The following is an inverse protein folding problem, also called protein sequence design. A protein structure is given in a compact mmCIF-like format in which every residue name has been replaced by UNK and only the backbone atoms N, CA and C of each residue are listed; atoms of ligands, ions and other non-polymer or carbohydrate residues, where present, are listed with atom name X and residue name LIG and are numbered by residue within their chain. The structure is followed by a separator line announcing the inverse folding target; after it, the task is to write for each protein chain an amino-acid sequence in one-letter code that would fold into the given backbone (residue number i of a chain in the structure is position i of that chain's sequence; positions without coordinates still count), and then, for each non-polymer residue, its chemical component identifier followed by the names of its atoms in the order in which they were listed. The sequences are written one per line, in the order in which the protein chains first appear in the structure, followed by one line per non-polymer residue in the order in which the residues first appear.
data_IF_161393779277
#
_entry.id   IF_161393779277
#
_cell.length_a   1.000
_cell.length_b   1.000
_cell.length_c   1.000
_cell.angle_alpha   90.00
_cell.angle_beta   90.00
_cell.angle_gamma   90.00
#
_symmetry.space_group_name_H-M   'P 1'
#
loop_
_entity.id
_entity.type
_entity.pdbx_description
1 polymer ?
#
# COMPACT_ATOMS: atom_id res chain seq x y z
N UNK A 1 -13.47 -3.41 -8.80
CA UNK A 1 -13.83 -3.24 -7.53
C UNK A 1 -13.46 -4.54 -7.12
N UNK A 2 -12.86 -4.42 -5.82
CA UNK A 2 -12.86 -5.80 -4.87
C UNK A 2 -14.80 -6.01 -4.24
N UNK A 3 -15.65 -7.32 -4.65
CA UNK A 3 -16.96 -7.49 -4.29
C UNK A 3 -16.97 -7.77 -2.47
N UNK A 4 -15.75 -7.99 -2.20
CA UNK A 4 -15.93 -8.77 -0.87
C UNK A 4 -16.03 -7.45 0.28
N UNK A 5 -15.00 -6.52 -0.40
CA UNK A 5 -14.32 -5.57 0.77
C UNK A 5 -15.77 -4.21 0.28
N UNK A 6 -16.23 -4.03 -0.81
CA UNK A 6 -18.00 -3.59 -0.94
C UNK A 6 -18.91 -4.08 -0.24
N UNK A 7 -19.06 -5.34 -0.07
CA UNK A 7 -20.39 -5.61 0.95
C UNK A 7 -20.03 -5.76 2.22
N UNK A 8 -18.68 -5.50 2.91
CA UNK A 8 -17.82 -4.96 4.41
C UNK A 8 -18.24 -3.91 4.63
N UNK A 9 -18.28 -2.91 3.35
CA UNK A 9 -18.61 -1.28 3.30
C UNK A 9 -19.54 -1.11 3.46
N UNK A 10 -20.82 -2.19 2.59
CA UNK A 10 -22.40 -1.27 2.96
C UNK A 10 -22.28 -1.30 3.90
N UNK A 11 -22.49 -3.11 4.22
CA UNK A 11 -22.84 -3.58 5.90
C UNK A 11 -22.34 -2.45 6.65
N UNK A 12 -21.38 -2.21 6.96
CA UNK A 12 -20.81 -1.06 8.10
C UNK A 12 -21.55 0.07 7.63
N UNK A 13 -21.78 0.78 6.45
CA UNK A 13 -22.51 2.14 6.26
C UNK A 13 -24.13 1.89 7.00
N UNK A 14 -24.69 0.74 6.13
CA UNK A 14 -26.01 0.62 6.46
C UNK A 14 -26.24 0.82 8.51
N UNK A 15 -24.91 -0.01 8.83
CA UNK A 15 -25.26 -0.21 10.30
C UNK A 15 -24.89 1.52 11.57
N UNK A 16 -24.36 2.21 10.52
CA UNK A 16 -24.00 3.56 10.70
C UNK A 16 -24.73 4.44 10.30
N UNK A 17 -25.90 4.18 9.29
CA UNK A 17 -26.85 5.27 8.71
C UNK A 17 -26.17 5.92 7.79
N UNK A 18 -25.07 5.72 7.24
CA UNK A 18 -24.73 6.51 6.15
C UNK A 18 -24.82 5.87 4.94
N UNK A 19 -25.93 7.66 4.19
CA UNK A 19 -26.27 7.09 2.76
C UNK A 19 -24.89 7.24 1.78
N UNK A 20 -23.97 7.81 1.98
CA UNK A 20 -22.60 7.94 1.50
C UNK A 20 -21.31 7.94 2.13
N UNK A 21 -20.21 7.54 1.95
CA UNK A 21 -19.35 7.56 2.42
C UNK A 21 -17.42 7.88 1.51
N UNK A 22 -17.08 8.68 2.16
CA UNK A 22 -15.69 8.81 1.32
C UNK A 22 -14.35 8.25 1.25
N UNK A 23 -13.45 7.58 0.54
CA UNK A 23 -12.63 6.33 0.83
C UNK A 23 -11.09 7.37 0.36
N UNK A 24 -10.47 8.04 1.30
CA UNK A 24 -9.45 8.73 0.90
C UNK A 24 -7.72 7.88 0.81
N UNK A 25 -7.87 7.33 2.25
CA UNK A 25 -6.61 6.83 2.71
C UNK A 25 -6.07 5.03 1.65
N UNK A 26 -4.60 5.82 1.08
CA UNK A 26 -4.32 4.73 0.37
C UNK A 26 -4.38 3.06 0.45
N UNK A 27 -4.24 3.23 2.01
CA UNK A 27 -4.58 0.89 2.16
C UNK A 27 -5.97 1.10 1.58
N UNK A 28 -7.07 2.28 2.04
CA UNK A 28 -8.50 1.53 1.95
C UNK A 28 -9.00 1.92 0.96
N UNK A 29 -8.47 2.61 -0.17
CA UNK A 29 -8.44 2.81 -1.63
C UNK A 29 -8.32 1.77 -2.16
N UNK A 30 -6.95 0.83 -1.72
CA UNK A 30 -6.05 -0.53 -2.55
C UNK A 30 -7.14 -1.07 -2.20
N UNK A 31 -7.36 -1.69 -0.43
CA UNK A 31 -8.49 -2.49 -0.45
C UNK A 31 -9.88 -2.92 -1.37
N UNK A 32 -10.39 -1.41 -1.78
CA UNK A 32 -11.91 -1.43 -1.90
C UNK A 32 -11.95 -1.73 -3.24
N UNK A 33 -10.73 -1.14 -4.24
CA UNK A 33 -10.42 -1.77 -5.46
C UNK A 33 -10.09 -2.75 -5.98
N UNK A 34 -9.99 -3.34 -5.06
CA UNK A 34 -8.77 -4.84 -5.11
C UNK A 34 -7.07 -4.57 -5.74
N UNK A 35 -6.72 -3.64 -4.92
CA UNK A 35 -4.91 -3.42 -5.26
C UNK A 35 -4.88 -2.16 -5.81
N UNK A 36 -5.86 -1.04 -6.36
CA UNK A 36 -4.95 0.02 -6.89
C UNK A 36 -4.43 0.68 -6.12
N UNK A 37 -3.49 1.24 -6.88
CA UNK A 37 -2.59 2.49 -6.32
C UNK A 37 -2.82 4.02 -6.81
N UNK A 38 -3.55 4.78 -5.74
CA UNK A 38 -3.80 5.99 -6.37
C UNK A 38 -2.65 7.13 -5.52
N UNK A 39 -1.83 6.46 -5.61
CA UNK A 39 -0.48 7.65 -4.79
C UNK A 39 0.37 7.38 -6.14
N UNK A 40 1.22 8.63 -5.93
CA UNK A 40 2.11 9.01 -6.65
C UNK A 40 4.02 9.14 -5.94
N UNK A 41 3.50 10.17 -4.42
CA UNK A 41 3.87 9.99 -3.74
C UNK A 41 3.81 8.70 -2.58
N UNK A 42 4.86 7.82 -2.15
CA UNK A 42 4.07 6.91 -1.41
C UNK A 42 3.74 7.62 -0.18
N UNK A 43 2.39 6.67 0.47
CA UNK A 43 1.38 6.94 1.14
C UNK A 43 0.66 8.80 1.34
N UNK A 44 0.85 9.04 0.01
CA UNK A 44 -0.21 9.67 -0.41
C UNK A 44 -1.04 9.97 -1.50
N UNK A 45 -2.38 10.15 -1.46
CA UNK A 45 -3.31 9.63 -2.28
C UNK A 45 -3.61 10.82 -3.23
N UNK A 46 -3.40 10.57 -4.50
CA UNK A 46 -3.88 12.03 -5.53
C UNK A 46 -5.30 11.93 -6.20
N UNK A 47 -5.85 10.59 -5.23
CA UNK A 47 -7.89 10.11 -5.67
C UNK A 47 -8.10 9.80 -4.59
N UNK A 48 -9.72 9.84 -4.71
CA UNK A 48 -10.15 9.17 -3.92
C UNK A 48 -11.68 8.53 -4.16
N UNK A 49 -12.41 7.21 -3.35
CA UNK A 49 -13.50 7.44 -4.00
C UNK A 49 -14.87 7.98 -3.15
N UNK A 50 -15.58 7.97 -3.63
CA UNK A 50 -16.80 8.18 -3.20
C UNK A 50 -18.08 7.41 -3.15
N UNK A 51 -18.44 6.21 -1.95
CA UNK A 51 -19.42 5.35 -2.32
C UNK A 51 -20.96 6.05 -1.98
N UNK A 52 -21.96 6.07 -2.69
CA UNK A 52 -23.01 6.67 -2.78
C UNK A 52 -24.10 5.88 -3.60
N UNK A 53 -25.52 5.72 -2.82
CA UNK A 53 -26.44 4.89 -3.28
C UNK A 53 -26.02 3.45 -4.30
N UNK A 54 -25.61 2.90 -3.68
CA UNK A 54 -24.86 1.22 -4.62
C UNK A 54 -23.89 1.66 -5.35
N UNK A 55 -23.66 3.46 -6.32
CA UNK A 55 -22.44 3.78 -6.60
C UNK A 55 -21.37 3.93 -6.02
N UNK A 56 -20.18 3.97 -7.12
CA UNK A 56 -18.80 3.91 -6.78
C UNK A 56 -18.42 5.34 -7.79
N UNK A 57 -17.92 6.79 -7.46
CA UNK A 57 -17.54 7.67 -8.15
C UNK A 57 -15.82 7.83 -7.61
N UNK A 58 -15.01 8.06 -9.05
CA UNK A 58 -13.40 8.52 -8.25
C UNK A 58 -13.47 9.95 -8.63
N UNK A 59 -12.77 9.91 -7.75
CA UNK A 59 -12.55 11.97 -7.84
C UNK A 59 -11.21 12.22 -7.84
N UNK A 60 -10.84 12.67 -8.79
CA UNK A 60 -9.01 12.57 -8.97
C UNK A 60 -8.55 14.33 -10.09
N UNK A 61 -7.82 14.22 -9.91
CA UNK A 61 -7.01 15.18 -10.81
C UNK A 61 -7.49 14.79 -12.35
N UNK A 62 -7.47 16.02 -13.47
CA UNK A 62 -7.36 15.82 -14.48
C UNK A 62 -5.98 15.42 -15.08
N UNK A 63 -4.83 15.47 -14.39
CA UNK A 63 -3.59 14.86 -15.13
C UNK A 63 -3.80 13.32 -14.55
N UNK A 64 -4.07 12.61 -13.08
CA UNK A 64 -4.15 11.43 -12.76
C UNK A 64 -5.14 10.40 -13.83
N UNK A 65 -6.42 11.17 -13.95
CA UNK A 65 -7.59 10.51 -14.38
C UNK A 65 -7.27 9.06 -15.48
N UNK A 66 -6.66 9.57 -16.40
CA UNK A 66 -6.08 8.94 -17.79
C UNK A 66 -5.30 6.85 -17.01
N UNK A 67 -4.01 7.75 -16.34
CA UNK A 67 -3.74 6.35 -15.51
C UNK A 67 -4.68 5.71 -14.13
N UNK A 68 -5.47 6.46 -13.70
CA UNK A 68 -6.27 5.48 -12.45
C UNK A 68 -7.35 4.53 -13.49
N UNK A 69 -7.94 5.04 -14.25
CA UNK A 69 -8.87 4.39 -14.76
C UNK A 69 -8.34 3.58 -16.03
N UNK A 70 -7.01 3.62 -16.20
CA UNK A 70 -6.66 2.57 -17.39
C UNK A 70 -6.24 1.31 -16.32
N UNK A 71 -5.50 1.60 -15.30
CA UNK A 71 -4.13 0.97 -14.42
C UNK A 71 -4.85 0.77 -13.05
N UNK A 72 -5.58 1.21 -12.50
CA UNK A 72 -5.85 1.19 -11.15
C UNK A 72 -7.09 0.81 -10.62
N UNK A 73 -7.92 1.18 -11.11
CA UNK A 73 -9.40 1.33 -11.07
C UNK A 73 -10.06 -0.04 -12.05
N UNK A 74 -11.29 -0.90 -11.44
CA UNK A 74 -12.36 -1.36 -12.44
C UNK A 74 -13.86 -1.13 -11.45
N UNK A 75 -14.15 -1.24 -12.16
CA UNK A 75 -16.20 -1.21 -11.83
C UNK A 75 -16.30 0.02 -11.32
N UNK A 76 -15.85 1.15 -12.15
CA UNK A 76 -16.01 2.69 -11.26
C UNK A 76 -17.40 2.85 -12.42
N UNK A 77 -18.80 3.84 -11.54
CA UNK A 77 -19.48 4.29 -12.28
C UNK A 77 -19.39 5.50 -12.99
N UNK A 78 -18.69 6.29 -11.81
CA UNK A 78 -18.56 8.21 -12.61
C UNK A 78 -16.65 8.51 -12.27
N UNK A 79 -16.68 9.22 -12.91
CA UNK A 79 -15.09 9.86 -12.82
C UNK A 79 -15.29 11.50 -12.74
N UNK A 80 -14.89 12.06 -11.45
CA UNK A 80 -15.23 13.14 -11.31
C UNK A 80 -13.26 14.11 -11.46
N UNK A 81 -13.44 14.63 -12.73
CA UNK A 81 -12.16 15.07 -13.02
C UNK A 81 -12.33 16.23 -12.53
N UNK A 82 -11.18 16.94 -11.88
CA UNK A 82 -10.93 18.37 -11.33
C UNK A 82 -9.65 18.97 -12.03
N UNK A 83 -9.12 20.23 -12.30
CA UNK A 83 -7.69 20.30 -12.46
C UNK A 83 -7.21 21.01 -11.23
N UNK A 84 -5.72 20.23 -11.17
CA UNK A 84 -4.83 19.89 -10.39
C UNK A 84 -4.70 20.82 -9.04
N UNK A 85 -4.83 22.38 -9.42
CA UNK A 85 -4.46 23.46 -8.87
C UNK A 85 -5.62 23.73 -8.15
N UNK A 86 -7.03 22.66 -8.31
CA UNK A 86 -8.04 23.42 -7.77
C UNK A 86 -9.00 21.88 -6.90
N UNK A 87 -8.33 21.33 -6.28
CA UNK A 87 -8.59 20.04 -5.11
C UNK A 87 -9.97 20.46 -4.62
N UNK A 88 -11.51 19.77 -5.03
CA UNK A 88 -12.04 19.99 -4.03
C UNK A 88 -12.36 19.47 -2.61
N UNK A 89 -12.97 20.12 -2.25
CA UNK A 89 -13.18 19.21 -0.23
C UNK A 89 -14.15 18.07 -0.40
N UNK A 90 -13.51 17.00 -0.03
CA UNK A 90 -13.78 15.67 0.01
C UNK A 90 -15.05 15.60 0.77
N UNK A 91 -16.18 14.85 0.44
CA UNK A 91 -17.38 14.87 1.29
C UNK A 91 -17.27 13.99 2.89
N UNK A 92 -17.80 14.52 3.55
CA UNK A 92 -18.02 13.25 5.03
C UNK A 92 -19.55 12.73 4.93
N UNK A 93 -19.33 11.57 5.72
CA UNK A 93 -18.53 11.33 6.22
C UNK A 93 -17.57 10.28 5.82
N UNK A 94 -16.12 10.51 6.28
CA UNK A 94 -15.00 9.50 5.33
C UNK A 94 -14.24 8.95 6.57
N UNK A 95 -13.12 8.51 5.84
CA UNK A 95 -12.09 7.47 6.35
C UNK A 95 -11.50 7.89 6.99
N UNK A 96 -10.92 9.36 7.40
CA UNK A 96 -10.42 10.46 7.74
C UNK A 96 -10.78 10.20 8.91
N UNK A 97 -12.52 10.59 9.19
CA UNK A 97 -12.95 10.60 10.44
C UNK A 97 -13.36 9.23 11.17
N UNK A 98 -13.42 8.07 10.25
CA UNK A 98 -13.55 6.58 10.50
C UNK A 98 -12.77 5.59 10.10
N UNK A 99 -12.51 4.76 11.27
CA UNK A 99 -11.38 4.11 10.96
C UNK A 99 -11.97 2.39 10.36
N UNK A 100 -11.34 2.32 9.18
CA UNK A 100 -11.79 1.17 8.51
C UNK A 100 -10.67 0.45 8.31
N UNK A 101 -9.79 0.18 9.50
CA UNK A 101 -9.18 -1.29 9.63
C UNK A 101 -10.19 -2.43 10.03
N UNK A 102 -10.91 -2.24 11.25
CA UNK A 102 -11.23 -3.71 11.67
C UNK A 102 -12.26 -4.38 10.23
N UNK A 103 -12.42 -3.71 9.62
CA UNK A 103 -13.09 -4.02 8.46
C UNK A 103 -12.10 -4.97 7.47
N UNK A 104 -10.78 -4.85 7.65
CA UNK A 104 -10.08 -5.08 6.50
C UNK A 104 -9.14 -6.37 7.29
N UNK A 105 -9.07 -6.48 8.33
CA UNK A 105 -8.21 -7.33 9.08
C UNK A 105 -8.25 -8.41 8.71
N UNK A 106 -9.76 -9.16 9.20
CA UNK A 106 -10.27 -10.44 7.84
C UNK A 106 -10.68 -10.36 6.56
N UNK A 107 -9.44 -11.29 5.88
CA UNK A 107 -8.95 -11.29 4.38
C UNK A 107 -10.15 -12.34 4.05
N UNK A 108 -10.47 -12.11 3.19
CA UNK A 108 -11.05 -12.58 2.31
C UNK A 108 -10.31 -13.98 1.43
N UNK A 109 -11.07 -15.61 1.52
CA UNK A 109 -9.76 -16.53 0.61
C UNK A 109 -8.95 -16.01 -0.42
N UNK A 110 -9.45 -15.77 -1.08
CA UNK A 110 -9.03 -14.84 -2.88
C UNK A 110 -8.06 -13.82 -2.03
N UNK A 111 -7.55 -13.02 -0.74
CA UNK A 111 -6.85 -11.80 -0.30
C UNK A 111 -5.87 -12.98 0.50
N UNK A 112 -6.15 -13.84 1.33
CA UNK A 112 -5.32 -14.97 1.41
C UNK A 112 -4.58 -15.69 1.16
N UNK A 113 -5.36 -16.16 -0.01
CA UNK A 113 -4.49 -16.32 -1.24
C UNK A 113 -2.95 -15.83 -1.34
N UNK A 114 -3.87 -14.48 -2.12
CA UNK A 114 -2.72 -13.43 -2.71
C UNK A 114 -1.44 -13.10 -1.52
N UNK A 115 -1.80 -13.10 -0.25
CA UNK A 115 -1.40 -12.49 0.99
C UNK A 115 -0.07 -13.84 1.31
N UNK A 116 -0.70 -14.68 1.05
CA UNK A 116 0.87 -16.26 0.71
C UNK A 116 1.83 -16.27 -0.19
N UNK A 117 0.86 -15.53 -1.21
CA UNK A 117 2.08 -15.54 -2.35
C UNK A 117 2.70 -14.14 -2.39
N UNK A 118 2.33 -13.06 -2.15
CA UNK A 118 3.37 -12.32 -1.52
C UNK A 118 4.33 -12.38 -0.58
N UNK A 119 4.14 -13.22 0.87
CA UNK A 119 4.74 -13.85 2.06
C UNK A 119 6.11 -14.53 1.21
N UNK A 120 5.99 -15.35 0.35
CA UNK A 120 6.55 -16.08 -0.36
C UNK A 120 7.51 -15.48 -1.43
N UNK A 121 7.23 -14.80 -1.68
CA UNK A 121 7.73 -13.72 -2.94
C UNK A 121 8.76 -12.90 -1.99
N UNK A 122 8.53 -12.27 -0.96
CA UNK A 122 9.33 -11.21 -0.21
C UNK A 122 10.35 -12.16 0.37
N UNK A 123 10.01 -13.25 1.11
CA UNK A 123 11.04 -13.95 1.57
C UNK A 123 11.81 -15.08 0.38
N UNK A 124 11.49 -14.95 -0.58
CA UNK A 124 12.66 -15.85 -1.36
C UNK A 124 13.47 -14.32 -1.89
N UNK A 125 12.66 -12.70 -1.87
CA UNK A 125 13.74 -12.09 -2.26
C UNK A 125 14.97 -11.62 -1.00
N UNK A 126 14.27 -11.20 -0.35
CA UNK A 126 15.01 -10.85 0.95
C UNK A 126 16.49 -12.11 1.14
N UNK A 127 15.82 -13.64 0.92
CA UNK A 127 16.37 -14.10 1.23
C UNK A 127 18.23 -14.86 0.17
N UNK A 128 17.28 -14.80 -1.05
CA UNK A 128 18.22 -14.25 -2.22
C UNK A 128 19.57 -13.46 -1.62
N UNK A 129 18.93 -12.07 -1.54
CA UNK A 129 20.33 -11.05 -1.39
C UNK A 129 20.90 -10.99 -0.42
N UNK A 130 20.12 -11.50 1.02
CA UNK A 130 20.79 -11.79 2.18
C UNK A 130 22.05 -12.83 2.28
N UNK A 131 22.01 -13.71 1.49
CA UNK A 131 22.80 -14.98 1.23
C UNK A 131 23.41 -14.26 -0.07
N UNK A 132 23.71 -13.18 -0.92
CA UNK A 132 24.61 -12.94 -1.69
C UNK A 132 25.33 -11.56 -0.72
N UNK A 133 24.76 -11.01 0.22
CA UNK A 133 25.55 -10.04 0.84
C UNK A 133 27.15 -10.46 1.35
N UNK A 134 28.01 -9.19 1.38
CA UNK A 134 28.80 -9.52 1.51
C UNK A 134 29.33 -8.69 3.44
N UNK A 135 30.23 -9.03 4.22
CA UNK A 135 31.20 -8.12 5.08
C UNK A 135 31.54 -6.64 4.87
N UNK A 136 31.40 -6.69 3.40
CA UNK A 136 32.37 -5.09 3.31
C UNK A 136 31.49 -4.26 2.63
N UNK A 137 29.52 -4.99 2.19
CA UNK A 137 28.56 -4.30 1.84
C UNK A 137 28.45 -3.07 2.90
N UNK A 138 27.71 -2.29 2.76
CA UNK A 138 27.57 -0.92 3.17
C UNK A 138 25.87 -1.80 3.38
N UNK A 139 25.13 -1.28 4.47
CA UNK A 139 23.76 -1.14 4.92
C UNK A 139 22.91 -0.23 3.68
N UNK A 140 23.39 0.52 3.25
CA UNK A 140 22.94 1.28 2.15
C UNK A 140 22.70 0.45 1.10
N UNK A 141 23.95 -0.50 0.48
CA UNK A 141 24.53 -0.88 -0.70
C UNK A 141 23.24 -2.43 -0.01
N UNK A 142 23.20 -3.50 0.52
CA UNK A 142 22.24 -4.19 1.07
C UNK A 142 20.60 -3.78 0.72
N UNK A 143 20.57 -2.72 1.82
CA UNK A 143 18.93 -2.22 1.38
C UNK A 143 18.70 -2.09 -0.53
N UNK A 144 19.76 -1.17 -0.69
CA UNK A 144 19.50 -0.84 -2.89
C UNK A 144 18.97 -2.78 -3.05
N UNK A 145 20.00 -3.17 -3.09
CA UNK A 145 19.71 -4.71 -3.45
C UNK A 145 18.48 -5.34 -3.00
N UNK A 146 17.92 -4.75 -1.78
CA UNK A 146 16.56 -5.74 -1.33
C UNK A 146 15.55 -4.92 -1.86
N UNK A 147 15.71 -3.70 -2.58
CA UNK A 147 14.83 -2.63 -2.68
C UNK A 147 14.38 -3.19 -4.36
N UNK A 148 15.79 -3.21 -5.17
CA UNK A 148 15.65 -3.60 -6.44
C UNK A 148 14.76 -5.07 -6.39
N UNK A 149 15.45 -6.39 -5.87
CA UNK A 149 14.67 -7.61 -5.99
C UNK A 149 13.42 -7.58 -5.76
N UNK A 150 12.71 -6.99 -4.71
CA UNK A 150 11.10 -6.63 -4.39
C UNK A 150 10.97 -6.17 -5.73
N UNK A 151 11.32 -5.04 -5.94
CA UNK A 151 10.54 -4.31 -6.94
C UNK A 151 10.53 -5.04 -8.33
N UNK A 152 11.25 -5.78 -8.46
CA UNK A 152 11.40 -6.95 -9.71
C UNK A 152 10.40 -7.72 -9.92
N UNK A 153 9.81 -7.85 -8.74
CA UNK A 153 8.32 -9.28 -8.26
C UNK A 153 7.06 -7.91 -7.89
N UNK A 154 7.19 -7.05 -8.00
CA UNK A 154 5.98 -6.30 -7.77
C UNK A 154 5.81 -5.59 -6.79
N UNK A 155 6.77 -5.89 -5.78
CA UNK A 155 6.76 -5.77 -4.21
C UNK A 155 7.06 -4.35 -4.41
N UNK A 156 6.78 -3.11 -3.28
CA UNK A 156 6.96 -1.99 -2.74
C UNK A 156 7.04 -2.23 -1.64
N UNK A 157 8.80 -1.66 -1.40
CA UNK A 157 9.35 -1.68 0.41
C UNK A 157 8.82 -0.58 0.62
N UNK A 158 7.69 -0.76 2.11
CA UNK A 158 7.34 0.28 2.58
C UNK A 158 8.29 0.24 3.95
N UNK A 159 8.19 -0.68 4.27
CA UNK A 159 9.39 -0.48 5.76
C UNK A 159 10.52 -1.23 4.78
N UNK A 160 11.65 -0.63 5.09
CA UNK A 160 13.11 -1.33 4.60
C UNK A 160 14.21 -0.62 5.83
N UNK A 161 14.62 -1.71 7.10
CA UNK A 161 15.53 -0.92 7.88
C UNK A 161 17.22 -2.44 7.37
N UNK A 162 18.17 -1.89 7.61
CA UNK A 162 19.12 -2.24 8.13
C UNK A 162 20.01 -1.96 8.76
N UNK A 163 20.51 -2.95 9.41
CA UNK A 163 22.12 -2.84 10.91
C UNK A 163 22.96 -3.63 10.67
N UNK A 164 23.95 -3.60 10.42
CA UNK A 164 25.71 -3.93 10.72
C UNK A 164 25.91 -4.24 12.24
N UNK A 165 26.48 -5.03 12.00
CA UNK A 165 27.20 -5.44 13.54
C UNK A 165 27.44 -4.66 14.86
N UNK A 166 27.46 -3.75 14.48
CA UNK A 166 27.98 -2.13 15.42
C UNK A 166 26.96 -1.41 15.85
N UNK A 167 25.54 -1.78 14.71
CA UNK A 167 23.97 -1.15 15.48
C UNK A 167 23.08 -1.90 15.45
N UNK A 168 23.20 -3.23 15.16
CA UNK A 168 21.95 -4.29 15.28
C UNK A 168 21.78 -4.46 17.01
N UNK A 169 22.12 -4.68 17.66
CA UNK A 169 22.35 -4.55 19.26
C UNK A 169 21.48 -3.22 19.07
N UNK A 170 21.48 -1.79 19.00
CA UNK A 170 21.62 -0.52 19.34
C UNK A 170 20.17 -0.40 19.38
N UNK A 171 19.99 -0.21 18.07
CA UNK A 171 18.68 0.11 17.33
C UNK A 171 17.38 -0.62 16.83
N UNK A 172 16.45 -0.64 17.88
CA UNK A 172 15.21 -1.65 17.10
C UNK A 172 14.53 -0.84 15.53
N UNK A 173 14.89 -0.23 15.13
CA UNK A 173 14.20 0.57 13.77
C UNK A 173 15.12 1.36 13.01
N UNK A 174 16.59 0.35 12.99
CA UNK A 174 17.56 0.96 12.34
C UNK A 174 17.53 1.15 10.16
N UNK A 175 17.14 2.94 9.97
CA UNK A 175 17.61 3.27 8.98
C UNK A 175 18.92 2.94 8.68
N UNK A 176 18.76 2.60 7.25
CA UNK A 176 20.19 2.00 6.43
C UNK A 176 21.40 3.48 6.54
N UNK A 177 22.56 2.92 6.71
CA UNK A 177 23.37 4.00 6.87
C UNK A 177 24.73 3.81 5.86
N UNK A 178 25.49 4.42 5.63
CA UNK A 178 26.91 4.33 4.89
C UNK A 178 27.71 3.40 6.08
N UNK A 179 27.72 2.48 6.69
CA UNK A 179 28.41 1.79 7.61
C UNK A 179 28.40 0.30 6.98
N UNK A 180 29.90 -0.54 7.12
CA UNK A 180 29.50 -1.75 6.43
C UNK A 180 29.00 -2.81 7.34
N UNK A 181 28.70 -4.15 7.06
CA UNK A 181 27.71 -4.76 7.60
C UNK A 181 28.39 -5.99 8.51
N UNK A 182 29.78 -6.26 8.44
CA UNK A 182 30.70 -6.85 9.23
C UNK A 182 30.04 -8.38 8.95
N UNK A 183 30.16 -8.91 10.65
CA UNK A 183 29.78 -10.07 10.19
C UNK A 183 28.80 -10.73 10.55
N UNK A 184 27.60 -9.82 11.15
CA UNK A 184 26.47 -10.16 11.64
C UNK A 184 25.75 -9.06 11.01
N UNK A 185 24.28 -8.96 10.81
CA UNK A 185 23.67 -8.01 10.21
C UNK A 185 22.26 -8.39 10.10
N UNK A 186 21.37 -7.84 10.37
CA UNK A 186 19.79 -7.97 9.78
C UNK A 186 19.27 -7.05 8.92
N UNK A 187 18.33 -7.58 7.97
CA UNK A 187 17.79 -6.78 6.94
C UNK A 187 16.16 -7.02 6.90
N UNK A 188 15.45 -6.23 7.45
CA UNK A 188 13.59 -6.30 7.92
C UNK A 188 12.82 -5.48 7.04
N UNK A 189 12.06 -5.95 6.38
CA UNK A 189 10.91 -5.81 5.45
C UNK A 189 9.41 -5.52 5.83
N UNK A 190 9.04 -4.67 5.31
CA UNK A 190 7.13 -4.40 4.82
C UNK A 190 7.46 -4.76 3.10
N UNK A 191 6.75 -5.38 2.74
CA UNK A 191 6.41 -5.35 1.17
C UNK A 191 4.72 -5.36 0.82
N UNK A 192 4.29 -4.54 0.22
CA UNK A 192 2.98 -4.28 -0.41
C UNK A 192 3.23 -4.19 -2.12
N UNK A 193 2.00 -5.18 -2.19
CA UNK A 193 1.44 -5.78 -3.16
C UNK A 193 0.05 -5.64 -3.49
N UNK A 194 -0.97 -5.25 -4.19
CA UNK A 194 -2.14 -5.20 -4.72
C UNK A 194 -2.90 -5.01 -3.26
N UNK A 195 -2.65 -4.05 -2.48
CA UNK A 195 -3.12 -3.84 -1.26
C UNK A 195 -3.04 -4.40 -0.01
N UNK A 196 -2.11 -5.47 -0.04
CA UNK A 196 -2.02 -6.18 0.95
C UNK A 196 -0.32 -5.85 1.44
#
# INVERSE_FOLDING_TARGET
MNRHAMEKLHAWMEERGFPHFTVLRPENFAWLTGGGDNTVVAGEGVAWLEVVEGKVKLHTSRIEEGRLVAEEVTGIDEVVAYPWYAVPEPRRPSDLEHDLTPLRLALSPEEQERFRALGRDAAQALGEVVRAARPQWTERELAGEVAAALYARGIQPVVLLVAGEERIFKWRHPLPKDRPLGRLFMAVICGRREGL
#
